data_IF_332115500907
#
_entry.id   IF_332115500907
#
_cell.length_a   1.000
_cell.length_b   1.000
_cell.length_c   1.000
_cell.angle_alpha   90.00
_cell.angle_beta   90.00
_cell.angle_gamma   90.00
#
_symmetry.space_group_name_H-M   'P 1'
#
loop_
_entity.id
_entity.type
_entity.pdbx_description
1 polymer ?
#
# COMPACT_ATOMS: atom_id res chain seq x y z
N UNK A 1 31.62 -15.28 20.38
CA UNK A 1 31.69 -14.43 19.09
C UNK A 1 30.83 -13.27 19.53
N UNK A 2 31.33 -12.36 18.95
CA UNK A 2 30.58 -10.89 18.67
C UNK A 2 30.05 -10.80 17.59
N UNK A 3 28.96 -11.63 17.74
CA UNK A 3 27.64 -11.73 16.85
C UNK A 3 26.88 -10.70 15.99
N UNK A 4 27.65 -9.62 16.16
CA UNK A 4 27.36 -8.07 15.73
C UNK A 4 28.38 -7.62 14.71
N UNK A 5 29.01 -8.48 14.07
CA UNK A 5 30.47 -7.69 13.11
C UNK A 5 29.55 -8.27 12.03
N UNK A 6 29.31 -7.10 11.34
CA UNK A 6 28.63 -7.76 9.84
C UNK A 6 29.38 -7.13 9.14
N UNK A 7 30.03 -7.95 7.93
CA UNK A 7 30.50 -7.47 7.02
C UNK A 7 29.80 -6.84 6.22
N UNK A 8 30.14 -5.35 6.20
CA UNK A 8 29.68 -3.88 5.10
C UNK A 8 29.92 -4.25 3.77
N UNK A 9 28.35 -4.38 3.06
CA UNK A 9 28.90 -4.03 1.48
C UNK A 9 30.02 -2.66 0.98
N UNK A 10 30.86 -3.12 0.31
CA UNK A 10 31.36 -1.91 0.08
C UNK A 10 31.06 -1.58 -1.72
N UNK A 11 30.22 -2.15 -2.69
CA UNK A 11 29.61 -1.74 -3.55
C UNK A 11 28.11 -2.13 -3.03
N UNK A 12 27.84 -0.86 -4.15
CA UNK A 12 25.94 -0.69 -4.19
C UNK A 12 25.00 -1.58 -4.88
N UNK A 13 25.96 -2.67 -5.13
CA UNK A 13 25.40 -3.47 -7.06
C UNK A 13 24.81 -4.53 -6.45
N UNK A 14 24.85 -5.27 -4.87
CA UNK A 14 23.94 -6.31 -3.84
C UNK A 14 22.63 -5.51 -3.50
N UNK A 15 22.52 -4.50 -3.45
CA UNK A 15 21.37 -3.80 -2.85
C UNK A 15 20.63 -3.27 -4.07
N UNK A 16 21.07 -2.98 -5.24
CA UNK A 16 20.31 -2.83 -5.86
C UNK A 16 19.65 -3.61 -6.85
N UNK A 17 19.91 -4.61 -7.06
CA UNK A 17 19.72 -6.20 -7.39
C UNK A 17 19.01 -6.80 -6.34
N UNK A 18 18.92 -6.84 -5.42
CA UNK A 18 17.99 -7.19 -4.32
C UNK A 18 16.87 -6.42 -3.97
N UNK A 19 17.16 -5.15 -4.46
CA UNK A 19 15.80 -4.11 -3.91
C UNK A 19 15.07 -4.64 -5.23
N UNK A 20 15.66 -5.26 -6.63
CA UNK A 20 14.73 -5.12 -7.76
C UNK A 20 13.88 -6.28 -7.47
N UNK A 21 14.67 -7.44 -6.97
CA UNK A 21 13.60 -8.41 -6.25
C UNK A 21 12.41 -8.21 -5.25
N UNK A 22 12.75 -7.29 -4.41
CA UNK A 22 12.17 -6.96 -2.91
C UNK A 22 10.89 -6.05 -3.77
N UNK A 23 11.00 -4.79 -4.70
CA UNK A 23 9.83 -4.23 -5.12
C UNK A 23 8.77 -5.23 -5.98
N UNK A 24 9.53 -5.97 -6.50
CA UNK A 24 8.59 -7.10 -7.02
C UNK A 24 7.69 -7.82 -5.86
N UNK A 25 8.19 -8.20 -5.06
CA UNK A 25 7.64 -9.03 -3.84
C UNK A 25 6.83 -7.81 -2.86
N UNK A 26 7.04 -6.59 -3.21
CA UNK A 26 6.40 -5.47 -2.66
C UNK A 26 4.69 -4.95 -3.22
N UNK A 27 4.82 -5.66 -5.18
CA UNK A 27 3.76 -5.37 -5.46
C UNK A 27 4.17 -3.67 -6.81
N UNK A 28 5.44 -3.58 -6.46
CA UNK A 28 5.15 -1.78 -6.82
C UNK A 28 5.16 -1.80 -8.69
N UNK A 29 4.48 -0.86 -8.63
CA UNK A 29 3.95 0.02 -10.03
C UNK A 29 5.10 0.51 -10.65
N UNK A 30 5.33 1.14 -11.63
CA UNK A 30 4.50 0.35 -12.98
C UNK A 30 5.60 -0.80 -13.44
N UNK A 31 6.35 -1.96 -12.41
CA UNK A 31 6.98 -3.08 -12.55
C UNK A 31 5.63 -4.01 -13.48
N UNK A 32 6.07 -4.40 -14.14
CA UNK A 32 5.68 -5.57 -14.98
C UNK A 32 4.28 -6.44 -14.28
N UNK A 33 5.03 -7.09 -13.08
CA UNK A 33 4.66 -8.22 -12.07
C UNK A 33 3.39 -7.60 -11.38
N UNK A 34 3.19 -6.30 -10.64
CA UNK A 34 1.94 -5.62 -9.77
C UNK A 34 1.04 -6.27 -9.79
N UNK A 35 0.20 -6.89 -11.02
CA UNK A 35 -1.02 -7.86 -11.40
C UNK A 35 -1.05 -8.79 -10.48
N UNK A 36 0.00 -9.55 -10.02
CA UNK A 36 0.35 -10.45 -9.28
C UNK A 36 -0.90 -10.44 -8.00
N UNK A 37 0.10 -9.25 -7.36
CA UNK A 37 -0.80 -9.62 -6.16
C UNK A 37 -2.40 -9.26 -6.40
N UNK A 38 -3.43 -8.18 -6.81
CA UNK A 38 -4.38 -8.66 -7.33
C UNK A 38 -4.62 -10.12 -7.22
N UNK A 39 -4.43 -10.44 -8.40
CA UNK A 39 -4.36 -11.86 -9.18
C UNK A 39 -4.47 -12.55 -7.70
N UNK A 40 -3.79 -12.97 -7.01
CA UNK A 40 -3.21 -13.79 -6.23
C UNK A 40 -3.85 -14.12 -4.86
N UNK A 41 -4.42 -12.43 -4.54
CA UNK A 41 -5.57 -12.39 -3.24
C UNK A 41 -7.14 -12.53 -3.89
N UNK A 42 -7.52 -12.39 -5.35
CA UNK A 42 -8.53 -13.01 -5.74
C UNK A 42 -9.22 -14.07 -6.05
N UNK A 43 -8.16 -15.00 -5.91
CA UNK A 43 -8.15 -16.48 -6.14
C UNK A 43 -7.76 -17.47 -4.71
N UNK A 44 -7.40 -16.79 -3.92
CA UNK A 44 -6.95 -16.90 -2.45
C UNK A 44 -8.21 -17.63 -1.25
N UNK A 45 -8.27 -18.63 -0.84
CA UNK A 45 -9.48 -18.07 0.55
C UNK A 45 -8.69 -17.11 1.34
N UNK A 46 -9.74 -16.21 2.24
CA UNK A 46 -9.62 -15.16 2.52
C UNK A 46 -8.58 -15.54 3.82
N UNK A 47 -8.72 -16.26 4.33
CA UNK A 47 -7.40 -16.42 5.55
C UNK A 47 -6.30 -16.59 4.98
N UNK A 48 -5.84 -17.12 3.77
CA UNK A 48 -4.79 -17.28 3.57
C UNK A 48 -4.29 -16.22 3.22
N UNK A 49 -5.39 -15.05 2.17
CA UNK A 49 -4.82 -13.75 2.05
C UNK A 49 -4.73 -12.86 3.19
N UNK A 50 -5.15 -13.16 4.26
CA UNK A 50 -4.88 -12.01 5.57
C UNK A 50 -3.66 -12.63 6.10
N UNK A 51 -2.93 -13.69 5.92
CA UNK A 51 -1.70 -13.89 6.72
C UNK A 51 -0.64 -13.58 5.38
N UNK A 52 -1.22 -13.68 4.11
CA UNK A 52 -0.02 -13.52 2.69
C UNK A 52 -0.11 -11.82 2.72
N UNK A 53 -1.06 -11.25 2.85
CA UNK A 53 -1.14 -9.76 2.41
C UNK A 53 -0.38 -8.84 3.69
N UNK A 54 0.10 -9.15 4.69
CA UNK A 54 1.05 -8.69 6.24
C UNK A 54 2.24 -9.02 6.18
N UNK A 55 2.05 -10.75 5.67
CA UNK A 55 3.73 -10.89 5.99
C UNK A 55 4.75 -11.19 4.30
N UNK A 56 3.76 -11.58 3.40
CA UNK A 56 4.74 -11.81 2.23
C UNK A 56 4.89 -10.30 1.56
N UNK A 57 4.20 -8.89 1.62
CA UNK A 57 4.55 -7.99 1.37
C UNK A 57 5.80 -7.01 2.36
N UNK A 58 5.17 -7.59 3.50
CA UNK A 58 6.38 -6.73 4.61
C UNK A 58 8.03 -7.44 4.13
N UNK A 59 8.32 -8.78 3.84
CA UNK A 59 8.97 -9.49 3.83
C UNK A 59 10.27 -8.48 2.89
N UNK A 60 9.59 -7.89 1.87
CA UNK A 60 10.09 -6.76 0.68
C UNK A 60 10.77 -5.98 1.46
N UNK A 61 9.73 -5.07 2.66
CA UNK A 61 10.08 -4.19 2.84
C UNK A 61 11.78 -3.87 3.96
N UNK A 62 11.44 -5.65 4.83
CA UNK A 62 12.65 -5.56 5.65
C UNK A 62 13.93 -6.53 4.98
N UNK A 63 13.57 -6.59 3.50
CA UNK A 63 14.77 -6.92 2.44
C UNK A 63 15.72 -5.60 2.10
N UNK A 64 14.75 -4.77 1.71
CA UNK A 64 15.19 -3.43 1.43
C UNK A 64 15.50 -2.80 2.27
N UNK A 65 15.29 -2.70 3.67
CA UNK A 65 15.53 -1.70 4.97
C UNK A 65 17.42 -2.68 5.02
N UNK A 66 17.05 -4.10 5.84
CA UNK A 66 18.40 -5.10 5.45
C UNK A 66 19.73 -4.54 4.83
N UNK A 67 19.55 -4.27 3.36
CA UNK A 67 20.32 -4.51 2.60
C UNK A 67 21.17 -2.95 2.19
N UNK A 68 20.23 -1.90 3.02
CA UNK A 68 20.36 -1.05 2.97
C UNK A 68 21.42 -0.36 4.36
N UNK A 69 21.06 -1.11 5.14
CA UNK A 69 21.58 -1.07 6.48
C UNK A 69 23.39 -1.63 6.40
N UNK A 70 23.09 -2.88 5.55
CA UNK A 70 24.51 -3.39 5.25
C UNK A 70 25.27 -2.72 4.41
N UNK A 71 24.87 -1.99 3.35
CA UNK A 71 25.22 -1.01 2.53
C UNK A 71 26.08 0.16 3.07
N UNK A 72 26.96 0.76 2.21
CA UNK A 72 28.00 2.03 3.24
C UNK A 72 27.55 2.98 2.42
N UNK A 73 27.92 3.19 1.12
CA UNK A 73 28.01 4.03 0.01
C UNK A 73 26.48 3.55 -1.00
N UNK A 74 25.52 4.44 -0.93
CA UNK A 74 24.28 4.33 -2.02
C UNK A 74 24.27 5.59 -2.63
N UNK A 75 24.51 5.40 -3.85
CA UNK A 75 24.31 6.08 -5.21
C UNK A 75 23.22 6.87 -4.92
N UNK A 76 23.27 8.28 -4.75
CA UNK A 76 21.68 9.21 -4.39
C UNK A 76 20.87 9.07 -5.65
N UNK A 77 20.63 8.83 -6.96
CA UNK A 77 20.12 8.65 -7.63
C UNK A 77 19.01 7.50 -7.72
N UNK A 78 19.37 6.60 -7.21
CA UNK A 78 18.94 5.16 -6.87
C UNK A 78 17.81 5.51 -5.93
N UNK A 79 17.88 5.87 -4.34
CA UNK A 79 16.74 5.83 -3.39
C UNK A 79 15.49 7.08 -3.88
N UNK A 80 16.42 8.50 -4.84
CA UNK A 80 15.58 9.29 -6.06
C UNK A 80 14.58 8.57 -6.92
N UNK A 81 15.13 7.48 -7.54
CA UNK A 81 14.24 6.56 -8.79
C UNK A 81 13.02 5.54 -7.74
N UNK A 82 13.09 5.13 -6.32
CA UNK A 82 12.37 4.53 -5.90
C UNK A 82 11.55 5.23 -5.40
N UNK A 83 11.64 6.93 -4.78
CA UNK A 83 10.50 7.38 -4.83
C UNK A 83 9.57 7.94 -5.33
N UNK A 84 10.25 7.67 -6.89
CA UNK A 84 9.22 8.48 -7.87
C UNK A 84 8.40 6.66 -8.06
N UNK A 85 9.07 5.91 -7.62
CA UNK A 85 8.11 4.10 -7.59
C UNK A 85 7.44 4.49 -7.14
N UNK A 86 7.55 4.51 -5.68
CA UNK A 86 6.84 4.47 -4.56
C UNK A 86 5.61 5.73 -4.83
N UNK A 87 5.72 6.37 -5.22
CA UNK A 87 5.04 7.68 -5.33
C UNK A 87 4.01 7.64 -6.18
N UNK A 88 4.27 6.92 -7.27
CA UNK A 88 3.67 6.47 -8.68
C UNK A 88 3.05 5.19 -8.39
N UNK A 89 3.36 4.16 -7.35
CA UNK A 89 2.45 3.27 -6.87
C UNK A 89 1.53 3.61 -5.84
N UNK A 90 1.66 4.66 -5.03
CA UNK A 90 0.25 5.37 -3.97
C UNK A 90 -0.39 5.66 -5.27
N UNK A 91 -0.51 6.87 -5.99
CA UNK A 91 -0.86 7.07 -6.66
C UNK A 91 -1.84 6.30 -7.43
N UNK A 92 -1.48 5.57 -8.63
CA UNK A 92 -2.31 4.43 -9.43
C UNK A 92 -2.43 3.04 -8.30
N UNK A 93 -1.94 2.70 -7.28
CA UNK A 93 -2.37 1.83 -6.61
C UNK A 93 -4.33 1.97 -6.16
N UNK A 94 -4.25 3.11 -5.02
CA UNK A 94 -4.96 3.94 -4.79
C UNK A 94 -6.37 3.93 -5.63
N UNK A 95 -5.74 4.06 -7.46
CA UNK A 95 -6.57 4.44 -8.74
C UNK A 95 -7.48 2.76 -8.92
N UNK A 96 -6.33 2.28 -9.23
CA UNK A 96 -7.04 0.86 -9.98
C UNK A 96 -8.05 -0.11 -8.72
N UNK A 97 -7.19 0.14 -7.80
CA UNK A 97 -8.10 -0.22 -6.37
C UNK A 97 -9.93 0.50 -6.53
N UNK A 98 -10.09 2.08 -6.71
CA UNK A 98 -11.17 2.31 -6.59
C UNK A 98 -12.10 1.78 -7.65
N UNK A 99 -11.26 1.71 -9.00
CA UNK A 99 -12.19 1.00 -9.94
C UNK A 99 -12.21 -0.55 -10.17
N UNK A 100 -11.53 -1.30 -8.91
CA UNK A 100 -11.80 -2.77 -8.61
C UNK A 100 -13.24 -3.13 -8.82
N UNK A 101 -13.91 -3.90 -9.07
CA UNK A 101 -14.89 -4.63 -8.78
C UNK A 101 -14.97 -5.90 -7.43
N UNK A 102 -13.79 -6.83 -7.98
CA UNK A 102 -13.10 -7.77 -6.39
C UNK A 102 -13.04 -6.85 -5.04
N UNK A 103 -13.58 -7.21 -4.15
CA UNK A 103 -13.43 -6.89 -2.98
C UNK A 103 -12.28 -6.97 -2.50
N UNK A 104 -11.57 -8.53 -3.02
CA UNK A 104 -10.12 -8.78 -2.35
C UNK A 104 -9.20 -8.11 -3.23
N UNK A 105 -9.53 -7.67 -4.51
CA UNK A 105 -8.59 -7.12 -5.60
C UNK A 105 -8.54 -5.63 -4.83
N UNK A 106 -9.81 -4.55 -4.81
CA UNK A 106 -9.44 -3.66 -4.08
C UNK A 106 -8.72 -3.51 -2.79
N UNK A 107 -8.75 -4.83 -1.83
CA UNK A 107 -7.94 -4.47 -0.78
C UNK A 107 -6.17 -4.65 -1.34
N UNK A 108 -5.81 -5.66 -2.37
CA UNK A 108 -4.87 -5.78 -2.86
C UNK A 108 -4.19 -4.64 -3.36
N UNK A 109 -5.01 -3.89 -4.29
CA UNK A 109 -4.49 -2.27 -4.85
C UNK A 109 -4.33 -1.19 -3.52
N UNK A 110 -4.85 -1.16 -2.73
CA UNK A 110 -4.47 -0.82 -1.37
C UNK A 110 -3.73 -1.13 -0.97
N UNK A 111 -2.97 -2.03 -0.85
CA UNK A 111 -1.90 -2.99 -0.26
C UNK A 111 -0.24 -2.38 -1.17
N UNK A 112 -0.90 -2.17 -2.42
CA UNK A 112 0.24 -1.37 -3.77
C UNK A 112 0.55 -0.18 -3.23
N UNK A 113 -0.96 0.43 -3.02
CA UNK A 113 -0.62 2.03 -2.21
C UNK A 113 -0.18 2.25 -0.79
N UNK A 114 -0.38 1.22 -0.03
CA UNK A 114 0.64 1.49 1.25
C UNK A 114 2.16 1.09 1.19
N UNK A 115 2.23 -0.12 0.80
CA UNK A 115 3.24 -0.45 -0.17
C UNK A 115 4.41 0.72 -0.73
N UNK A 116 3.97 1.74 -1.34
CA UNK A 116 4.34 2.38 -2.07
C UNK A 116 4.41 3.98 -1.06
N UNK A 117 3.69 4.16 -0.27
CA UNK A 117 4.26 5.10 1.23
C UNK A 117 5.53 4.69 1.92
N UNK A 118 5.48 3.33 2.11
CA UNK A 118 6.27 2.16 2.77
C UNK A 118 7.56 2.81 2.07
N UNK A 119 7.59 2.43 0.68
CA UNK A 119 9.31 2.77 -0.35
C UNK A 119 9.27 4.05 -0.22
N UNK A 120 8.56 5.08 -0.32
CA UNK A 120 8.89 6.33 0.07
C UNK A 120 10.01 6.55 1.04
N UNK A 121 8.93 6.10 2.20
CA UNK A 121 10.14 6.15 3.65
C UNK A 121 11.16 5.92 3.76
N UNK A 122 11.57 4.54 3.23
CA UNK A 122 12.24 3.49 2.95
C UNK A 122 13.90 4.70 1.96
N UNK A 123 13.22 5.35 1.29
CA UNK A 123 13.37 5.63 0.37
C UNK A 123 14.19 7.26 0.87
N UNK A 124 13.83 7.81 1.54
CA UNK A 124 13.71 8.77 2.30
C UNK A 124 14.72 8.44 3.25
N UNK A 125 14.71 7.34 4.43
CA UNK A 125 15.76 7.02 4.84
C UNK A 125 17.02 6.56 4.37
N UNK A 126 17.26 6.12 3.13
CA UNK A 126 18.15 5.79 2.74
C UNK A 126 19.09 7.19 2.04
N UNK A 127 17.99 8.40 1.38
CA UNK A 127 18.68 9.98 1.58
C UNK A 127 19.00 10.35 2.19
N UNK A 128 18.25 10.37 3.75
CA UNK A 128 19.00 10.69 4.91
C UNK A 128 20.60 10.10 5.05
N UNK A 129 20.26 8.84 5.38
CA UNK A 129 21.76 7.88 5.59
C UNK A 129 22.91 8.46 4.74
N UNK A 130 22.79 8.76 3.57
CA UNK A 130 23.79 8.77 2.64
C UNK A 130 23.60 10.83 2.71
N UNK A 131 22.94 11.17 3.13
CA UNK A 131 23.30 13.10 3.33
C UNK A 131 23.43 13.19 4.60
N UNK A 132 23.86 12.20 5.63
CA UNK A 132 24.48 12.29 7.21
C UNK A 132 22.89 13.41 7.89
N UNK A 133 21.81 13.13 7.28
CA UNK A 133 20.94 13.96 8.30
C UNK A 133 20.45 13.10 9.46
N UNK A 134 20.78 13.04 10.56
CA UNK A 134 20.34 11.98 11.18
C UNK A 134 19.27 12.02 11.95
N UNK A 135 18.52 13.79 12.05
CA UNK A 135 16.93 13.79 12.51
C UNK A 135 16.14 13.24 11.25
N UNK A 136 15.99 12.96 10.48
CA UNK A 136 15.47 13.20 9.41
C UNK A 136 15.55 11.35 9.06
N UNK A 137 16.66 10.80 8.87
CA UNK A 137 16.99 9.54 9.23
C UNK A 137 16.34 8.84 10.19
N UNK A 138 16.19 8.99 11.58
CA UNK A 138 15.62 8.42 12.45
C UNK A 138 14.04 8.56 12.38
N UNK A 139 13.57 9.33 11.68
CA UNK A 139 12.47 9.62 11.49
C UNK A 139 11.39 9.26 10.66
N UNK A 140 12.26 8.80 9.39
CA UNK A 140 12.11 8.39 8.28
C UNK A 140 11.64 6.61 8.42
N UNK A 141 13.00 6.32 9.47
CA UNK A 141 12.81 4.80 9.82
C UNK A 141 11.55 4.27 10.73
N UNK A 142 11.36 5.46 11.68
CA UNK A 142 10.09 5.08 12.45
C UNK A 142 8.61 4.96 11.11
N UNK A 143 8.49 6.05 10.39
CA UNK A 143 7.81 5.57 9.53
C UNK A 143 7.54 4.97 9.18
N UNK A 144 8.69 4.12 8.16
CA UNK A 144 8.92 2.44 7.84
C UNK A 144 8.36 1.89 8.94
N UNK A 145 8.40 1.59 10.15
CA UNK A 145 8.25 0.79 11.50
C UNK A 145 6.81 0.44 11.51
N UNK A 146 5.92 2.07 11.74
CA UNK A 146 4.76 2.49 12.20
C UNK A 146 3.76 2.17 10.91
N UNK A 147 3.85 2.29 9.34
CA UNK A 147 3.33 2.12 8.01
C UNK A 147 3.20 0.39 8.07
N UNK A 148 4.40 -0.11 8.84
CA UNK A 148 4.72 -2.06 8.52
C UNK A 148 3.49 -2.38 9.78
N UNK A 149 3.89 -2.01 10.61
CA UNK A 149 2.77 -1.59 11.96
C UNK A 149 0.86 -1.71 11.49
N UNK A 150 0.74 -0.66 10.80
CA UNK A 150 -0.46 -0.53 10.42
C UNK A 150 -0.78 -1.13 9.38
N UNK A 151 -0.02 -1.75 8.31
CA UNK A 151 -0.33 -2.50 7.10
C UNK A 151 -0.90 -3.76 7.48
N UNK A 152 0.24 -4.29 8.79
CA UNK A 152 -0.14 -6.18 8.80
C UNK A 152 -1.32 -6.13 9.42
N UNK A 153 -1.58 -5.02 10.94
CA UNK A 153 -3.19 -5.62 11.22
C UNK A 153 -4.17 -5.19 10.68
N UNK A 154 -4.30 -3.97 10.39
CA UNK A 154 -5.25 -3.79 9.36
C UNK A 154 -5.49 -4.19 8.11
N UNK A 155 -4.81 -4.50 7.38
CA UNK A 155 -5.20 -5.69 6.27
C UNK A 155 -5.24 -6.84 6.54
N UNK A 156 -4.45 -7.38 8.06
CA UNK A 156 -4.95 -8.81 8.18
C UNK A 156 -6.72 -8.67 8.45
N UNK A 157 -7.21 -7.57 9.12
CA UNK A 157 -8.65 -7.59 9.63
C UNK A 157 -9.49 -7.11 8.77
N UNK A 158 -8.91 -6.52 7.63
CA UNK A 158 -10.12 -6.35 6.45
C UNK A 158 -10.06 -7.60 5.23
N UNK A 159 -8.93 -8.64 5.26
CA UNK A 159 -9.07 -9.55 4.71
C UNK A 159 -10.05 -10.52 5.25
N UNK A 160 -9.72 -10.63 6.31
CA UNK A 160 -10.69 -11.57 7.43
C UNK A 160 -12.27 -11.07 7.14
N UNK A 161 -12.36 -9.59 7.17
CA UNK A 161 -14.01 -8.85 6.64
C UNK A 161 -14.15 -9.70 5.18
N UNK A 162 -13.61 -9.45 4.34
CA UNK A 162 -13.67 -10.08 2.98
C UNK A 162 -13.81 -11.53 2.84
N UNK A 163 -13.30 -12.02 3.74
CA UNK A 163 -13.88 -13.21 3.59
C UNK A 163 -15.16 -13.48 4.69
N UNK A 164 -15.39 -13.23 5.63
CA UNK A 164 -17.40 -12.68 5.56
C UNK A 164 -18.40 -12.92 4.45
N UNK A 165 -17.75 -12.10 3.86
CA UNK A 165 -18.36 -11.95 2.65
C UNK A 165 -18.28 -13.11 1.46
N UNK A 166 -17.21 -13.69 1.59
CA UNK A 166 -16.94 -14.73 0.51
C UNK A 166 -17.89 -15.24 0.00
N UNK A 167 -18.34 -16.15 1.17
CA UNK A 167 -19.63 -17.50 1.38
C UNK A 167 -20.83 -16.55 1.03
N UNK A 168 -21.12 -15.92 0.73
CA UNK A 168 -22.27 -14.70 0.84
C UNK A 168 -22.46 -14.31 -1.17
N UNK A 169 -23.28 -14.85 -1.75
CA UNK A 169 -23.33 -14.63 -3.48
C UNK A 169 -23.71 -13.20 -2.88
N UNK A 170 -23.14 -12.12 -3.97
CA UNK A 170 -23.04 -11.38 -4.00
C UNK A 170 -24.50 -11.18 -4.82
N UNK A 171 -25.31 -11.63 -5.63
CA UNK A 171 -26.44 -11.65 -6.37
C UNK A 171 -27.82 -11.13 -4.87
N UNK A 172 -27.95 -9.73 -5.20
CA UNK A 172 -29.30 -9.28 -4.60
C UNK A 172 -28.88 -8.98 -2.87
N UNK A 173 -29.21 -7.76 -2.59
CA UNK A 173 -29.36 -7.10 -1.34
C UNK A 173 -30.22 -5.98 -1.10
N UNK A 174 -31.19 -6.28 -0.02
CA UNK A 174 -32.29 -5.86 0.45
C UNK A 174 -31.98 -5.36 1.78
N UNK A 175 -31.14 -5.13 2.50
CA UNK A 175 -30.87 -4.74 3.89
C UNK A 175 -29.58 -3.99 4.70
N UNK A 176 -29.80 -3.06 4.83
CA UNK A 176 -28.06 -2.19 5.18
C UNK A 176 -28.30 -2.78 6.98
N UNK A 177 -27.21 -3.53 7.03
CA UNK A 177 -26.56 -3.88 8.88
C UNK A 177 -26.21 -2.61 9.55
N UNK A 178 -25.63 -2.59 10.33
CA UNK A 178 -24.92 -1.60 11.39
C UNK A 178 -23.11 -2.13 11.11
N UNK A 179 -22.52 -0.98 10.21
CA UNK A 179 -21.50 -1.11 9.89
C UNK A 179 -20.59 -1.50 11.33
N UNK A 180 -19.60 -2.44 11.26
CA UNK A 180 -18.95 -2.47 12.51
C UNK A 180 -17.66 -1.46 12.85
N UNK A 181 -17.56 -0.64 14.16
CA UNK A 181 -16.79 -0.10 14.03
C UNK A 181 -15.15 -0.49 13.92
N UNK A 182 -15.27 -1.39 14.46
CA UNK A 182 -13.94 -2.13 13.88
C UNK A 182 -13.25 -1.86 12.49
N UNK A 183 -14.11 -2.57 11.60
CA UNK A 183 -13.88 -2.37 9.94
C UNK A 183 -13.95 -0.39 9.52
N UNK A 184 -14.49 0.31 10.26
CA UNK A 184 -13.93 1.83 10.20
C UNK A 184 -12.69 2.03 10.69
N UNK A 185 -12.37 1.45 11.84
CA UNK A 185 -10.78 2.21 12.15
C UNK A 185 -9.71 1.04 11.44
N UNK A 186 -9.97 -0.01 10.92
CA UNK A 186 -9.30 -0.86 10.00
C UNK A 186 -8.71 0.33 8.79
N UNK A 187 -10.43 0.14 8.09
CA UNK A 187 -10.31 1.28 6.82
C UNK A 187 -9.62 2.88 6.83
N UNK A 188 -9.68 3.22 7.84
CA UNK A 188 -9.65 4.74 8.36
C UNK A 188 -7.63 4.46 8.85
N UNK A 189 -7.26 3.48 8.99
CA UNK A 189 -6.03 3.28 9.38
C UNK A 189 -5.22 3.35 8.24
N UNK A 190 -6.31 2.44 6.62
CA UNK A 190 -5.25 2.31 5.87
C UNK A 190 -5.52 3.57 4.61
N UNK A 191 -6.22 4.37 4.99
CA UNK A 191 -6.67 5.47 4.40
C UNK A 191 -5.53 6.84 4.80
N UNK A 192 -4.30 6.35 5.85
CA UNK A 192 -3.91 7.16 6.34
C UNK A 192 -4.42 8.42 7.56
N UNK A 193 -5.82 8.28 7.82
CA UNK A 193 -6.59 9.19 8.76
C UNK A 193 -6.28 8.60 10.39
N UNK A 194 -6.16 9.86 10.85
CA UNK A 194 -6.12 9.84 12.20
C UNK A 194 -7.09 9.88 12.64
N UNK A 195 -7.47 9.39 14.24
CA UNK A 195 -5.91 9.13 15.05
C UNK A 195 -5.47 7.61 15.16
N UNK A 196 -5.26 7.00 14.47
CA UNK A 196 -4.93 5.26 14.13
C UNK A 196 -3.42 5.59 13.92
N UNK A 197 -2.68 4.37 13.94
CA UNK A 197 -1.51 4.68 13.60
C UNK A 197 -1.18 4.31 12.21
N UNK A 198 -2.11 4.24 11.20
CA UNK A 198 -1.44 4.21 9.81
C UNK A 198 -1.92 6.21 9.88
N UNK A 199 -2.16 6.92 10.39
CA UNK A 199 -2.85 8.36 9.94
C UNK A 199 -1.16 8.77 10.53
N UNK A 200 -0.95 8.54 11.74
CA UNK A 200 0.08 8.79 12.23
C UNK A 200 1.87 8.59 11.40
N UNK A 201 1.86 7.28 10.78
CA UNK A 201 2.35 6.79 9.88
C UNK A 201 2.51 7.96 8.66
N UNK A 202 1.32 7.63 8.07
CA UNK A 202 1.16 9.29 6.81
C UNK A 202 1.34 10.62 7.34
N UNK A 203 1.19 10.94 8.00
CA UNK A 203 1.56 12.18 8.81
C UNK A 203 3.33 12.50 8.85
N UNK A 204 3.49 11.11 9.53
CA UNK A 204 5.46 11.35 9.45
C UNK A 204 5.93 11.56 8.02
N UNK A 205 5.22 10.42 7.37
CA UNK A 205 6.13 10.47 6.07
C UNK A 205 5.94 12.02 5.45
N UNK A 206 4.52 12.56 5.22
CA UNK A 206 4.08 14.14 4.77
C UNK A 206 5.18 15.03 5.77
N UNK A 207 5.59 14.88 6.76
CA UNK A 207 6.96 15.46 7.40
C UNK A 207 7.82 15.10 7.66
N UNK A 208 8.73 14.14 6.68
CA UNK A 208 9.67 13.87 6.27
C UNK A 208 10.09 14.46 5.08
N UNK A 209 9.08 14.81 4.34
CA UNK A 209 9.08 15.16 2.79
C UNK A 209 8.76 16.82 2.84
N UNK A 210 8.09 17.30 3.90
CA UNK A 210 8.32 19.14 4.32
C UNK A 210 9.81 19.19 4.48
N UNK A 211 10.73 18.63 5.77
CA UNK A 211 11.42 18.54 6.27
C UNK A 211 12.82 18.32 5.80
N UNK A 212 12.61 17.66 4.46
CA UNK A 212 14.11 17.51 3.59
C UNK A 212 13.38 18.77 2.59
N UNK A 213 12.25 19.48 2.25
CA UNK A 213 12.49 20.38 1.10
C UNK A 213 12.93 21.43 2.03
N UNK A 214 12.75 21.70 3.20
CA UNK A 214 13.11 22.36 4.34
C UNK A 214 14.50 23.01 4.36
N UNK A 215 15.39 21.34 4.51
CA UNK A 215 16.61 21.45 4.32
C UNK A 215 17.86 21.73 3.35
N UNK A 216 16.99 21.25 2.29
CA UNK A 216 17.93 20.92 0.82
C UNK A 216 18.04 22.33 0.32
N UNK A 217 17.46 23.40 0.16
CA UNK A 217 16.56 24.26 -0.57
C UNK A 217 16.91 24.81 -2.06
N UNK A 218 17.08 23.77 -2.40
CA UNK A 218 17.33 23.16 -3.77
C UNK A 218 16.27 23.14 -4.88
N UNK A 219 16.31 23.09 -6.17
CA UNK A 219 15.22 22.19 -6.87
C UNK A 219 15.15 20.90 -6.55
N UNK A 220 15.81 19.89 -6.04
CA UNK A 220 15.39 18.89 -5.56
C UNK A 220 14.50 18.99 -4.13
N UNK A 221 14.59 20.26 -3.67
CA UNK A 221 13.09 20.08 -3.04
C UNK A 221 11.68 20.09 -3.50
N UNK A 222 11.84 20.86 -4.74
CA UNK A 222 10.51 20.73 -5.40
C UNK A 222 10.05 19.47 -5.71
N UNK A 223 10.77 18.21 -5.64
CA UNK A 223 10.41 16.89 -6.07
C UNK A 223 10.19 16.23 -4.50
N UNK A 224 10.49 16.53 -4.07
CA UNK A 224 9.61 16.58 -2.35
C UNK A 224 8.26 16.92 -2.03
N UNK A 225 8.11 18.53 -2.57
CA UNK A 225 6.83 18.41 -2.28
C UNK A 225 5.99 18.09 -3.31
N UNK A 226 6.15 17.42 -4.48
CA UNK A 226 5.15 17.08 -5.65
C UNK A 226 5.73 15.84 -5.31
N UNK A 227 6.57 15.03 -4.67
CA UNK A 227 6.11 13.95 -3.95
C UNK A 227 4.91 13.59 -2.38
N UNK A 228 4.88 14.68 -2.26
CA UNK A 228 4.19 14.83 -0.70
C UNK A 228 2.49 15.54 -1.48
N UNK A 229 2.71 15.69 -2.37
CA UNK A 229 1.32 16.02 -3.03
C UNK A 229 0.44 14.76 -3.77
N UNK A 230 1.56 14.23 -4.30
CA UNK A 230 1.36 13.22 -4.78
C UNK A 230 0.38 11.68 -3.52
N UNK A 231 1.38 11.70 -2.79
CA UNK A 231 1.06 10.79 -1.64
C UNK A 231 -0.29 11.37 -1.19
N UNK A 232 -0.60 12.71 -0.83
CA UNK A 232 -1.98 13.22 0.00
C UNK A 232 -3.17 13.04 -1.25
N UNK A 233 -2.69 13.29 -2.46
CA UNK A 233 -4.02 12.65 -3.68
C UNK A 233 -4.22 11.15 -3.58
N UNK A 234 -2.73 10.43 -3.50
CA UNK A 234 -3.09 9.14 -3.09
C UNK A 234 -3.91 8.23 -1.88
N UNK A 235 -3.84 8.90 -0.78
CA UNK A 235 -4.55 8.66 0.42
C UNK A 235 -5.66 9.15 0.63
N UNK A 236 -5.72 10.45 -0.35
CA UNK A 236 -7.25 10.63 -0.55
C UNK A 236 -8.16 9.63 -1.61
N UNK A 237 -7.57 9.18 -2.51
CA UNK A 237 -8.84 8.55 -3.12
C UNK A 237 -8.21 7.05 -2.63
N UNK A 238 -7.44 6.52 -1.42
CA UNK A 238 -7.59 5.37 -0.68
C UNK A 238 -8.78 5.24 0.12
N UNK A 239 -9.12 6.69 0.32
CA UNK A 239 -10.22 6.94 1.43
C UNK A 239 -11.34 6.89 0.88
N UNK A 240 -11.45 7.07 -0.72
CA UNK A 240 -12.46 6.98 -1.52
C UNK A 240 -12.95 5.51 -1.48
N UNK A 241 -11.65 4.73 -2.36
CA UNK A 241 -11.12 3.53 -2.36
C UNK A 241 -12.20 2.50 -0.78
N UNK A 242 -11.73 2.74 0.27
CA UNK A 242 -12.31 1.81 1.59
C UNK A 242 -13.79 2.64 1.73
N UNK A 243 -14.31 3.69 1.64
CA UNK A 243 -15.28 3.64 1.91
C UNK A 243 -15.95 2.62 1.27
N UNK A 244 -15.94 2.76 -0.18
CA UNK A 244 -16.67 2.07 -1.25
C UNK A 244 -16.39 0.50 -1.22
N UNK A 245 -15.46 -0.02 -0.44
CA UNK A 245 -15.44 -1.25 0.17
C UNK A 245 -15.90 -1.28 1.31
N UNK A 246 -16.14 -0.38 2.63
CA UNK A 246 -17.18 -0.78 3.53
C UNK A 246 -18.80 -0.65 2.68
N UNK A 247 -18.85 0.17 2.33
CA UNK A 247 -20.10 0.38 1.54
C UNK A 247 -20.66 -0.96 0.89
N UNK A 248 -19.75 -1.60 0.18
CA UNK A 248 -20.26 -3.17 -0.71
C UNK A 248 -20.19 -4.58 0.10
N UNK A 249 -19.76 -4.35 1.49
CA UNK A 249 -18.78 -4.64 2.92
C UNK A 249 -20.31 -4.99 3.71
N UNK A 250 -21.14 -3.96 4.13
CA UNK A 250 -21.44 -3.47 5.48
C UNK A 250 -23.44 -3.11 4.80
N UNK A 251 -23.86 -2.59 3.54
CA UNK A 251 -24.70 -1.99 3.16
C UNK A 251 -25.33 -3.35 1.99
N UNK A 252 -24.62 -3.82 1.27
CA UNK A 252 -25.15 -4.71 -0.05
C UNK A 252 -25.12 -6.28 0.47
N UNK A 253 -24.97 -6.89 1.84
CA UNK A 253 -25.34 -8.14 2.22
C UNK A 253 -26.41 -8.74 2.09
N UNK A 254 -26.32 -9.66 1.15
CA UNK A 254 -28.27 -10.73 0.78
C UNK A 254 -28.37 -11.73 2.52
N UNK A 255 -29.00 -11.68 2.51
CA UNK A 255 -29.58 -12.74 3.74
C UNK A 255 -29.73 -13.71 3.66
N UNK A 256 -29.11 -15.27 4.74
CA UNK A 256 -29.60 -15.90 4.87
C UNK A 256 -28.84 -16.53 5.93
N UNK A 257 -27.79 -16.43 6.48
CA UNK A 257 -27.14 -16.70 7.78
C UNK A 257 -26.57 -15.94 8.59
N UNK A 258 -27.28 -15.79 9.74
CA UNK A 258 -26.47 -15.12 11.14
C UNK A 258 -25.06 -15.34 11.23
N UNK A 259 -24.78 -14.45 10.55
CA UNK A 259 -22.92 -14.55 11.01
C UNK A 259 -22.49 -14.88 12.72
N UNK A 260 -21.65 -15.69 13.21
CA UNK A 260 -22.14 -15.99 14.76
C UNK A 260 -21.18 -14.83 15.13
N UNK A 261 -21.48 -14.55 15.87
CA UNK A 261 -20.65 -13.26 16.75
C UNK A 261 -19.07 -13.38 16.79
N UNK A 262 -18.82 -14.38 17.20
CA UNK A 262 -17.70 -15.09 17.09
C UNK A 262 -16.78 -14.72 15.88
N UNK A 263 -17.64 -14.80 14.72
CA UNK A 263 -16.70 -14.12 13.25
C UNK A 263 -16.12 -12.76 13.44
N UNK A 264 -17.00 -12.01 14.27
CA UNK A 264 -16.74 -10.28 14.35
C UNK A 264 -16.11 -9.70 15.53
N UNK A 265 -15.37 -10.58 16.15
CA UNK A 265 -15.07 -10.36 17.18
C UNK A 265 -13.19 -10.08 16.81
N UNK A 266 -12.81 -10.66 15.84
CA UNK A 266 -11.36 -10.80 15.47
C UNK A 266 -11.16 -9.52 14.64
N UNK A 267 -12.26 -8.80 13.98
CA UNK A 267 -12.33 -7.59 12.96
C UNK A 267 -12.46 -5.99 13.86
N UNK A 268 -13.31 -6.01 14.79
CA UNK A 268 -13.39 -5.99 16.16
C UNK A 268 -11.90 -5.37 17.10
N UNK A 269 -11.56 -6.22 17.26
CA UNK A 269 -10.12 -6.32 18.36
C UNK A 269 -9.25 -5.95 17.33
N UNK A 270 -8.76 -6.10 16.35
CA UNK A 270 -7.76 -5.43 15.40
C UNK A 270 -7.94 -4.02 14.75
N UNK A 271 -9.48 -3.87 14.60
CA UNK A 271 -9.74 -2.11 14.56
C UNK A 271 -9.46 -1.24 15.64
N UNK A 272 -9.45 -1.86 17.03
CA UNK A 272 -9.38 -1.45 18.42
C UNK A 272 -7.51 -1.07 18.24
N UNK A 273 -7.29 -2.51 18.32
CA UNK A 273 -5.16 -2.38 18.41
C UNK A 273 -4.74 -1.23 17.35
N UNK A 274 -5.58 -0.92 15.95
CA UNK A 274 -4.67 -0.28 15.16
C UNK A 274 -4.77 1.53 15.58
N UNK A 275 -6.12 1.53 16.15
CA UNK A 275 -6.44 2.87 17.49
C UNK A 275 -5.51 2.90 18.66
N UNK A 276 -5.08 1.93 19.34
CA UNK A 276 -4.34 2.09 20.48
C UNK A 276 -3.25 2.36 20.33
N UNK A 277 -2.52 1.31 18.97
CA UNK A 277 -0.93 1.86 18.55
C UNK A 277 -1.07 2.85 17.67
N UNK A 278 -1.29 3.57 17.03
CA UNK A 278 -1.60 4.97 16.99
C UNK A 278 -1.27 5.86 18.08
N UNK A 279 -2.08 5.55 19.41
CA UNK A 279 -1.23 6.22 20.50
C UNK A 279 -0.19 5.72 21.45
N UNK A 280 -0.21 4.45 21.30
CA UNK A 280 1.13 4.13 21.97
C UNK A 280 2.34 3.82 21.53
N UNK A 281 2.32 3.14 19.75
CA UNK A 281 3.76 3.41 19.75
C UNK A 281 4.45 3.75 19.35
N UNK A 282 3.98 4.96 18.85
CA UNK A 282 4.95 6.40 18.50
C UNK A 282 5.30 6.73 19.89
N UNK A 283 5.29 7.01 21.03
CA UNK A 283 5.79 7.41 22.22
C UNK A 283 6.74 6.27 23.03
N UNK A 284 6.76 4.91 22.57
CA UNK A 284 7.60 4.11 22.82
C UNK A 284 8.80 3.92 21.87
N UNK A 285 8.74 4.21 20.54
CA UNK A 285 9.41 4.52 19.66
C UNK A 285 10.62 5.36 19.43
N UNK A 286 9.92 6.68 19.67
CA UNK A 286 10.27 7.85 19.33
C UNK A 286 10.40 8.88 20.59
N UNK A 287 11.43 8.28 21.89
CA UNK A 287 11.51 8.71 23.11
C UNK A 287 12.20 10.29 23.09
N UNK A 288 11.84 11.20 22.57
CA UNK A 288 11.92 12.57 22.72
C UNK A 288 10.99 13.00 23.92
N UNK A 289 11.23 12.53 25.11
CA UNK A 289 10.76 13.10 26.13
C UNK A 289 10.67 14.07 26.35
N UNK A 290 9.79 15.00 26.01
CA UNK A 290 9.53 16.69 26.45
C UNK A 290 9.35 16.91 27.98
N UNK A 291 9.82 17.26 28.86
CA UNK A 291 9.39 17.79 30.10
C UNK A 291 8.84 19.32 30.25
N UNK A 292 8.30 19.54 29.14
CA UNK A 292 7.60 21.02 28.65
C UNK A 292 5.82 20.77 28.65
N UNK A 293 5.12 20.77 29.97
CA UNK A 293 3.97 21.10 30.07
C UNK A 293 3.56 22.06 28.60
N UNK A 294 2.69 21.88 28.00
CA UNK A 294 2.21 22.99 26.79
C UNK A 294 0.75 23.29 27.56
N UNK A 295 0.74 24.36 27.71
CA UNK A 295 -0.20 25.04 28.39
C UNK A 295 -1.78 24.88 27.68
N UNK A 296 -2.46 24.11 27.99
CA UNK A 296 -3.77 23.58 27.61
C UNK A 296 -3.96 22.12 27.23
N UNK A 297 -2.91 21.38 27.44
CA UNK A 297 -2.46 19.91 26.97
C UNK A 297 -2.53 18.91 28.17
N UNK A 298 -3.81 18.21 27.73
CA UNK A 298 -3.92 16.96 28.62
C UNK A 298 -2.57 16.21 28.30
N UNK A 299 -1.79 15.58 29.28
CA UNK A 299 -0.74 14.87 29.27
C UNK A 299 0.50 15.53 27.92
N UNK A 300 1.40 14.65 28.13
CA UNK A 300 2.71 14.54 27.26
C UNK A 300 2.42 13.81 26.47
N UNK A 301 1.35 14.35 25.51
CA UNK A 301 0.38 13.79 24.08
C UNK A 301 1.25 14.13 23.15
N UNK A 302 2.01 14.87 22.61
CA UNK A 302 2.19 15.34 21.41
C UNK A 302 3.77 14.48 20.87
N UNK A 303 3.37 13.84 19.53
CA UNK A 303 4.29 13.47 18.80
C UNK A 303 5.15 14.43 18.31
N UNK A 304 6.18 15.43 18.81
CA UNK A 304 6.88 16.06 18.21
C UNK A 304 7.85 15.42 17.42
N UNK A 305 8.04 16.55 16.57
CA UNK A 305 9.35 16.10 15.36
C UNK A 305 10.88 17.20 15.98
N UNK A 306 11.58 17.05 15.53
CA UNK A 306 12.69 17.71 15.56
C UNK A 306 13.68 17.57 14.70
N UNK A 307 13.99 18.89 14.28
CA UNK A 307 15.20 18.98 12.94
C UNK A 307 16.38 19.96 13.87
N UNK A 308 17.56 18.98 14.81
CA UNK A 308 18.59 19.29 15.92
C UNK A 308 18.15 19.50 17.10
N UNK A 309 17.64 20.89 17.35
CA UNK A 309 17.50 21.39 18.56
C UNK A 309 16.06 22.03 18.42
N UNK A 310 15.41 22.60 16.99
CA UNK A 310 14.28 22.99 17.49
C UNK A 310 13.30 22.39 16.92
N UNK A 311 12.31 22.23 17.87
CA UNK A 311 10.57 21.48 16.93
C UNK A 311 10.09 21.83 15.77
N UNK A 312 10.24 21.01 15.15
CA UNK A 312 9.95 21.33 13.32
C UNK A 312 8.12 21.05 13.60
N UNK A 313 7.63 20.03 13.41
CA UNK A 313 6.61 19.82 14.25
C UNK A 313 6.00 19.35 15.25
N UNK A 314 4.18 19.02 15.45
CA UNK A 314 4.04 17.93 16.03
C UNK A 314 2.41 17.84 16.32
N UNK A 315 2.19 16.38 16.25
CA UNK A 315 0.89 15.82 15.56
C UNK A 315 0.49 14.99 17.25
N UNK A 316 -0.77 15.20 17.89
CA UNK A 316 -1.23 14.62 19.01
C UNK A 316 -2.78 13.68 18.61
N UNK A 317 -2.78 12.27 17.93
CA UNK A 317 -3.72 11.46 18.35
C UNK A 317 -5.06 11.87 19.27
N UNK A 318 -4.31 12.23 20.43
CA UNK A 318 -5.59 12.71 21.41
C UNK A 318 -6.56 13.93 21.19
N UNK A 319 -5.73 14.66 20.63
CA UNK A 319 -6.13 16.28 20.22
C UNK A 319 -7.44 15.84 19.45
N UNK A 320 -7.13 15.16 18.43
CA UNK A 320 -7.76 14.87 16.86
C UNK A 320 -9.04 13.97 17.91
N UNK A 321 -9.06 12.47 18.49
CA UNK A 321 -10.13 12.09 19.41
C UNK A 321 -10.86 13.12 19.89
N UNK A 322 -10.39 14.28 20.95
CA UNK A 322 -11.17 15.11 21.29
C UNK A 322 -12.01 15.97 20.91
N UNK A 323 -10.78 16.42 19.36
CA UNK A 323 -11.66 17.79 18.81
C UNK A 323 -12.93 16.97 18.01
N UNK A 324 -12.79 15.66 17.63
CA UNK A 324 -13.89 14.67 16.50
C UNK A 324 -15.10 14.62 17.77
N UNK A 325 -14.90 14.31 18.95
CA UNK A 325 -15.33 13.97 20.12
C UNK A 325 -16.52 15.67 20.29
N UNK A 326 -15.61 16.30 20.33
CA UNK A 326 -16.29 17.77 20.79
C UNK A 326 -16.71 18.53 19.87
N UNK A 327 -16.44 18.14 18.32
CA UNK A 327 -17.06 18.82 17.32
C UNK A 327 -18.81 17.97 17.22
N UNK A 328 -18.09 16.70 17.30
CA UNK A 328 -19.70 15.67 17.48
C UNK A 328 -20.96 16.43 18.84
N UNK A 329 -20.40 16.44 19.79
CA UNK A 329 -21.31 16.90 21.05
C UNK A 329 -21.93 18.47 20.53
N UNK A 330 -20.77 18.95 19.96
CA UNK A 330 -21.68 20.70 19.64
C UNK A 330 -22.63 20.00 18.82
N UNK A 331 -22.21 19.62 17.81
CA UNK A 331 -23.27 19.21 16.90
C UNK A 331 -24.26 18.52 16.94
N UNK A 332 -24.69 17.99 18.14
CA UNK A 332 -25.74 17.12 19.02
C UNK A 332 -26.68 18.24 19.19
N UNK A 333 -25.88 18.74 19.81
CA UNK A 333 -26.02 20.14 21.12
C UNK A 333 -27.30 21.17 20.38
N UNK A 334 -26.50 21.43 19.43
CA UNK A 334 -27.01 22.35 18.42
C UNK A 334 -28.26 22.11 17.77
N UNK A 335 -27.76 21.00 17.07
CA UNK A 335 -29.34 20.45 15.92
C UNK A 335 -30.15 19.30 16.58
N UNK A 336 -29.74 18.90 17.76
CA UNK A 336 -30.68 17.79 18.43
C UNK A 336 -30.26 16.26 17.68
N UNK A 337 -31.66 15.60 17.99
CA UNK A 337 -31.13 13.68 17.45
C UNK A 337 -32.10 14.41 16.18
N UNK A 338 -31.59 13.81 15.32
CA UNK A 338 -32.24 14.15 13.86
C UNK A 338 -33.18 13.36 13.58
N UNK A 339 -34.83 14.02 13.28
CA UNK A 339 -35.82 13.07 13.39
C UNK A 339 -36.08 12.00 11.92
N UNK A 340 -35.54 11.03 12.55
CA UNK A 340 -35.49 10.05 11.28
C UNK A 340 -37.25 9.22 10.88
N UNK A 341 -37.63 9.98 9.78
CA UNK A 341 -38.18 9.06 9.08
C UNK A 341 -38.14 7.93 8.20
N UNK A 342 -38.94 6.65 8.70
CA UNK A 342 -38.33 5.91 7.53
C UNK A 342 -39.36 6.02 6.46
N UNK A 343 -38.77 5.99 5.10
CA UNK A 343 -40.02 5.65 3.75
C UNK A 343 -39.35 4.68 3.26
N UNK A 344 -40.03 4.25 2.20
CA UNK A 344 -39.11 3.73 0.94
C UNK A 344 -38.42 4.72 0.27
N UNK A 345 -37.26 3.91 0.00
CA UNK A 345 -36.14 4.93 -1.22
C UNK A 345 -37.34 5.07 -2.03
N UNK A 346 -37.19 6.44 -2.32
CA UNK A 346 -37.40 7.40 -3.95
C UNK A 346 -36.70 6.91 -4.63
N UNK A 347 -37.32 6.00 -5.63
CA UNK A 347 -36.78 5.39 -7.00
C UNK A 347 -37.42 6.17 -8.57
N UNK A 348 -37.25 7.81 -8.38
CA UNK A 348 -38.76 7.94 -9.15
C UNK A 348 -39.98 7.84 -9.74
N UNK A 349 -40.63 7.02 -9.25
CA UNK A 349 -41.84 6.85 -8.96
C UNK A 349 -41.70 5.06 -9.55
N UNK A 350 -40.53 4.22 -9.55
CA UNK A 350 -40.25 3.04 -10.28
C UNK A 350 -40.87 1.74 -9.23
N UNK A 351 -41.71 0.83 -9.17
CA UNK A 351 -41.45 -0.07 -8.29
C UNK A 351 -39.82 -0.75 -7.82
N UNK A 352 -39.56 -1.04 -9.55
CA UNK A 352 -38.58 -2.01 -9.62
C UNK A 352 -37.48 -0.84 -9.05
N UNK A 353 -36.47 -0.93 -7.49
CA UNK A 353 -35.50 -0.64 -7.62
C UNK A 353 -34.20 -0.96 -8.18
N UNK A 354 -33.61 0.28 -8.89
CA UNK A 354 -32.25 0.10 -9.70
C UNK A 354 -30.94 -0.39 -8.47
N UNK A 355 -30.43 -1.52 -9.22
CA UNK A 355 -29.49 -2.16 -8.24
C UNK A 355 -28.04 -1.07 -8.24
N UNK A 356 -27.15 -0.96 -7.76
CA UNK A 356 -26.06 -0.07 -7.64
C UNK A 356 -25.08 -1.03 -7.24
N UNK A 357 -24.90 -1.43 -8.93
CA UNK A 357 -23.65 -3.01 -8.99
C UNK A 357 -22.24 -2.15 -8.47
N UNK A 358 -20.71 -2.57 -8.44
CA UNK A 358 -19.89 -2.28 -8.23
C UNK A 358 -19.34 -1.58 -8.96
N UNK A 359 -19.61 -1.90 -10.69
CA UNK A 359 -19.44 -0.84 -12.13
C UNK A 359 -20.05 0.24 -11.97
N UNK A 360 -21.26 0.56 -11.54
CA UNK A 360 -21.90 1.56 -11.31
C UNK A 360 -21.34 2.47 -10.59
N UNK A 361 -20.97 2.37 -9.24
CA UNK A 361 -20.23 2.84 -8.33
C UNK A 361 -19.10 3.46 -8.73
N UNK A 362 -18.15 2.88 -9.77
CA UNK A 362 -16.70 3.23 -10.23
C UNK A 362 -16.87 4.08 -11.64
N UNK A 363 -18.01 4.20 -12.18
CA UNK A 363 -18.33 4.30 -14.14
C UNK A 363 -17.46 5.58 -13.91
N UNK A 364 -17.72 6.55 -13.38
CA UNK A 364 -17.06 8.21 -13.50
C UNK A 364 -15.54 8.01 -13.76
N UNK A 365 -15.07 7.19 -12.46
CA UNK A 365 -13.47 7.29 -12.26
C UNK A 365 -13.21 6.16 -13.09
N UNK A 366 -13.67 5.16 -13.83
CA UNK A 366 -13.29 4.11 -15.05
C UNK A 366 -13.69 5.24 -16.65
N UNK A 367 -14.49 6.17 -16.59
CA UNK A 367 -14.55 6.71 -17.94
C UNK A 367 -13.27 7.95 -17.88
N UNK A 368 -12.72 9.04 -16.62
CA UNK A 368 -11.70 9.20 -16.84
C UNK A 368 -10.26 8.31 -17.07
N UNK A 369 -10.31 7.20 -17.05
CA UNK A 369 -9.07 6.50 -17.34
C UNK A 369 -9.77 5.67 -18.08
N UNK A 370 -10.27 5.53 -19.27
CA UNK A 370 -10.97 4.81 -20.36
C UNK A 370 -9.49 4.88 -21.40
N UNK A 371 -8.47 5.87 -21.28
CA UNK A 371 -7.49 5.85 -22.32
C UNK A 371 -6.21 4.72 -21.29
N UNK A 372 -6.23 4.39 -20.35
CA UNK A 372 -5.28 3.43 -19.59
C UNK A 372 -5.95 1.95 -19.39
N UNK A 373 -7.37 2.43 -18.69
CA UNK A 373 -8.40 0.91 -18.53
C UNK A 373 -8.87 0.41 -19.87
N UNK A 374 -8.63 1.25 -20.74
CA UNK A 374 -8.85 0.58 -22.14
C UNK A 374 -10.32 -0.37 -22.29
N UNK A 375 -11.43 0.26 -21.16
CA UNK A 375 -12.48 -0.83 -21.54
C UNK A 375 -13.28 -1.19 -22.71
N UNK A 376 -13.30 -2.60 -22.99
CA UNK A 376 -13.98 -2.87 -24.35
C UNK A 376 -15.48 -3.02 -24.32
N UNK A 377 -16.07 -2.39 -24.87
CA UNK A 377 -17.54 -1.91 -25.13
C UNK A 377 -18.37 -3.00 -25.98
N UNK A 378 -17.93 -4.61 -25.67
CA UNK A 378 -18.76 -5.73 -26.39
C UNK A 378 -20.27 -5.62 -25.78
N UNK A 379 -21.52 -5.62 -26.06
CA UNK A 379 -22.51 -5.63 -25.75
C UNK A 379 -22.79 -5.48 -24.29
N UNK A 380 -22.95 -3.97 -24.02
CA UNK A 380 -24.29 -3.56 -22.69
C UNK A 380 -23.24 -3.39 -21.36
N UNK A 381 -22.48 -4.58 -20.98
CA UNK A 381 -21.72 -4.81 -19.94
C UNK A 381 -19.88 -4.73 -20.90
N UNK A 382 -19.30 -4.05 -20.23
CA UNK A 382 -18.03 -3.49 -20.87
C UNK A 382 -17.20 -4.90 -19.61
N UNK A 383 -16.99 -5.90 -20.92
CA UNK A 383 -15.50 -6.85 -20.55
C UNK A 383 -14.35 -6.03 -20.27
N UNK A 384 -13.17 -7.06 -19.60
CA UNK A 384 -12.00 -6.46 -19.39
C UNK A 384 -11.59 -6.26 -20.21
N UNK A 385 -11.15 -4.95 -20.90
CA UNK A 385 -9.79 -5.24 -21.89
C UNK A 385 -8.54 -5.31 -21.18
N UNK A 386 -7.34 -5.44 -22.02
CA UNK A 386 -6.19 -5.26 -21.38
C UNK A 386 -5.78 -4.50 -21.00
N UNK A 387 -5.39 -3.58 -20.34
CA UNK A 387 -4.74 -2.47 -19.76
C UNK A 387 -3.33 -2.62 -20.10
N UNK A 388 -2.90 -1.41 -20.00
CA UNK A 388 -1.43 -1.10 -20.91
C UNK A 388 -0.48 -1.52 -20.33
N UNK A 389 -0.74 -2.09 -19.22
CA UNK A 389 0.79 -2.95 -18.16
C UNK A 389 0.23 -4.12 -18.74
N UNK A 390 -0.88 -5.07 -18.90
CA UNK A 390 -1.04 -6.16 -19.32
C UNK A 390 -0.64 -6.56 -20.55
N UNK A 391 -1.13 -5.58 -21.66
CA UNK A 391 -0.28 -5.47 -23.02
C UNK A 391 0.78 -5.88 -23.17
N UNK A 392 1.65 -4.91 -22.42
CA UNK A 392 3.34 -4.87 -22.45
C UNK A 392 3.78 -6.09 -21.82
N UNK A 393 3.19 -6.73 -20.69
CA UNK A 393 3.30 -7.95 -20.16
C UNK A 393 3.28 -8.90 -21.00
N UNK A 394 2.10 -8.91 -21.57
CA UNK A 394 1.38 -10.07 -23.00
C UNK A 394 2.67 -10.47 -23.98
N UNK A 395 2.79 -8.98 -24.60
CA UNK A 395 3.73 -8.69 -25.88
C UNK A 395 5.21 -9.38 -25.09
N UNK A 396 5.59 -8.99 -23.63
CA UNK A 396 7.03 -9.60 -23.31
C UNK A 396 7.02 -10.66 -22.89
N UNK A 397 6.33 -11.71 -22.55
CA UNK A 397 5.67 -13.13 -22.10
C UNK A 397 5.45 -13.84 -23.66
N UNK A 398 5.49 -13.15 -24.36
CA UNK A 398 4.97 -13.63 -25.68
C UNK A 398 6.45 -13.94 -26.64
N UNK A 399 7.32 -12.64 -26.55
CA UNK A 399 8.65 -12.16 -27.15
C UNK A 399 9.29 -13.21 -26.52
N UNK A 400 9.49 -13.53 -24.87
CA UNK A 400 10.21 -14.70 -24.11
C UNK A 400 9.94 -15.73 -24.69
N UNK A 401 8.51 -16.34 -24.87
CA UNK A 401 8.17 -17.79 -25.21
C UNK A 401 8.75 -18.05 -26.77
N UNK A 402 8.43 -16.92 -27.91
CA UNK A 402 8.80 -16.79 -29.23
C UNK A 402 10.56 -16.83 -29.08
N UNK A 403 11.19 -16.34 -28.32
CA UNK A 403 12.78 -16.72 -28.00
C UNK A 403 13.14 -18.15 -28.22
N UNK A 404 12.29 -18.37 -26.89
CA UNK A 404 12.44 -19.62 -26.28
C UNK A 404 12.09 -21.02 -27.23
N UNK A 405 11.19 -20.53 -28.43
CA UNK A 405 10.81 -21.17 -29.14
C UNK A 405 11.89 -21.54 -30.19
N UNK A 406 11.89 -20.73 -30.75
CA UNK A 406 13.72 -20.31 -31.61
C UNK A 406 14.61 -20.81 -31.27
N UNK A 407 15.16 -20.56 -30.11
CA UNK A 407 16.28 -21.38 -29.21
C UNK A 407 15.84 -22.52 -29.46
N UNK A 408 15.04 -23.28 -29.07
CA UNK A 408 14.84 -24.46 -28.75
C UNK A 408 15.13 -24.95 -30.49
N UNK A 409 14.32 -25.01 -31.25
CA UNK A 409 14.58 -25.64 -32.86
C UNK A 409 15.92 -24.97 -33.13
N UNK A 410 16.81 -24.20 -32.92
CA UNK A 410 17.94 -23.83 -33.70
C UNK A 410 19.30 -24.86 -32.92
N UNK A 411 19.35 -24.51 -31.41
CA UNK A 411 20.41 -25.29 -30.89
C UNK A 411 19.93 -26.72 -30.73
N UNK A 412 18.58 -27.35 -30.10
CA UNK A 412 18.54 -28.60 -30.12
C UNK A 412 17.43 -28.80 -31.21
N UNK A 413 18.55 -28.99 -32.14
CA UNK A 413 18.32 -29.85 -33.38
C UNK A 413 18.52 -31.45 -33.06
N UNK A 414 18.09 -32.18 -34.17
CA UNK A 414 18.31 -33.83 -34.15
C UNK A 414 19.45 -34.22 -34.88
N UNK A 415 20.62 -33.05 -35.34
CA UNK A 415 21.89 -33.27 -36.06
C UNK A 415 22.89 -33.67 -35.42
N UNK A 416 23.81 -34.66 -35.09
CA UNK A 416 24.90 -34.90 -34.69
C UNK A 416 25.84 -33.83 -34.56
N UNK A 417 26.01 -33.34 -36.40
CA UNK A 417 27.03 -32.85 -36.64
C UNK A 417 27.21 -31.49 -35.93
N UNK A 418 25.85 -30.71 -35.78
CA UNK A 418 25.96 -29.87 -34.61
C UNK A 418 26.66 -29.70 -33.44
N UNK A 419 25.89 -30.88 -32.75
CA UNK A 419 26.75 -31.01 -31.24
C UNK A 419 28.09 -31.56 -31.54
N UNK A 420 28.60 -31.98 -32.25
CA UNK A 420 30.22 -31.76 -32.31
C UNK A 420 30.20 -30.50 -32.48
N UNK A 421 30.08 -29.91 -33.58
CA UNK A 421 30.55 -28.15 -33.28
C UNK A 421 30.61 -27.98 -32.19
N UNK A 422 29.20 -27.99 -31.56
CA UNK A 422 28.92 -27.05 -30.18
C UNK A 422 30.00 -27.30 -29.20
N UNK A 423 29.94 -28.74 -29.36
CA UNK A 423 31.57 -29.27 -28.21
C UNK A 423 32.71 -28.85 -28.47
N UNK A 424 32.90 -28.75 -29.84
CA UNK A 424 34.80 -28.22 -30.39
C UNK A 424 34.68 -26.37 -29.79
N UNK A 425 33.78 -26.03 -29.85
CA UNK A 425 33.23 -24.32 -30.16
C UNK A 425 33.80 -23.87 -28.50
N UNK A 426 32.90 -24.94 -27.39
CA UNK A 426 33.01 -25.22 -25.98
C UNK A 426 34.19 -25.43 -25.59
N UNK A 427 34.91 -26.48 -26.30
CA UNK A 427 35.86 -26.57 -25.59
C UNK A 427 37.13 -25.49 -25.85
N UNK A 428 37.04 -24.97 -27.18
CA UNK A 428 38.06 -23.62 -27.56
C UNK A 428 38.09 -23.03 -26.77
N UNK A 429 36.45 -22.14 -26.07
CA UNK A 429 36.06 -21.14 -25.30
C UNK A 429 36.80 -21.57 -24.26
N UNK A 430 37.08 -22.69 -23.46
CA UNK A 430 37.31 -23.24 -21.86
C UNK A 430 38.78 -23.50 -22.60
N UNK A 431 39.39 -23.26 -23.29
CA UNK A 431 40.81 -22.79 -23.42
C UNK A 431 41.43 -21.79 -23.17
N UNK A 432 40.49 -21.01 -24.54
CA UNK A 432 40.59 -19.37 -23.96
C UNK A 432 40.70 -19.23 -22.54
N UNK A 433 39.49 -19.29 -21.87
CA UNK A 433 39.41 -18.71 -20.61
C UNK A 433 40.23 -19.57 -19.19
N UNK A 434 40.66 -20.24 -19.56
CA UNK A 434 42.08 -21.02 -18.59
C UNK A 434 43.30 -20.83 -18.64
N UNK A 435 43.52 -20.08 -20.00
CA UNK A 435 44.66 -19.20 -21.21
C UNK A 435 44.87 -18.38 -20.59
N UNK A 436 43.63 -17.56 -20.55
CA UNK A 436 43.59 -15.97 -20.25
C UNK A 436 43.14 -15.81 -19.18
N UNK A 437 42.55 -16.47 -18.38
CA UNK A 437 41.96 -16.08 -16.75
C UNK A 437 43.16 -16.99 -16.19
#
# INVERSE_FOLDING_TARGET
MKTTSFIYLSTPIPLIVATFGFIIKMGMMPFLVSEWLPIAHGTAPSNFSAILSATMTLMGVYGILRMTILTQTIPIGFPLVLVAIGSFSVFFGALYGYVNENTKGILAFSTIENNGAILVALSLYMVAKQLSITSIEHISLITVILYSFAHSIAKTGLFLSAGLQEHQSITYSKKIRNVSIGLVLLASSMSGLLPNIGGVASWLLLENLFMFSYVLHDVISILFIATGAIIAMGEGLATALLVRYITYTSIFQNTREQLSKIKKYPILFSGFIVLILGFTLPYLIYPYKNSAIIFGMLTNSVILTHYYNNTFGGISPLYVVLLITIFSLISYLAFGKPKIRKAETWNNGVNEQAEYTAFAMANNIRQMLKKILRPEEEKFLPTYGLDIFWEYLYKLANDIRRFGKIFAETFINSSISWYIIYIILTLIVLIIVVVMG
#
